data_IF_005899137494
#
_entry.id   IF_005899137494
#
_cell.length_a   1.000
_cell.length_b   1.000
_cell.length_c   1.000
_cell.angle_alpha   90.00
_cell.angle_beta   90.00
_cell.angle_gamma   90.00
#
_symmetry.space_group_name_H-M   'P 1'
#
loop_
_entity.id
_entity.type
_entity.pdbx_description
1 polymer ?
#
# COMPACT_ATOMS: atom_id res chain seq x y z
N UNK A 1 12.04 26.30 6.11
CA UNK A 1 12.99 26.74 6.08
C UNK A 1 14.16 25.80 5.97
N UNK A 2 14.70 24.52 7.28
CA UNK A 2 15.78 23.67 7.27
C UNK A 2 15.65 22.73 5.90
N UNK A 3 14.48 22.60 4.95
CA UNK A 3 14.75 21.74 3.81
C UNK A 3 15.44 22.08 2.58
N UNK A 4 15.31 23.83 2.80
CA UNK A 4 15.46 24.65 1.41
C UNK A 4 16.97 24.97 1.92
N UNK A 5 17.82 25.00 3.04
CA UNK A 5 18.87 25.31 3.65
C UNK A 5 20.01 24.26 3.42
N UNK A 6 19.32 22.86 3.51
CA UNK A 6 20.14 21.62 3.05
C UNK A 6 20.21 21.34 1.41
N UNK A 7 19.28 22.08 0.98
CA UNK A 7 19.18 21.88 -0.72
C UNK A 7 20.11 22.65 -0.97
N UNK A 8 20.32 23.53 -0.43
CA UNK A 8 21.18 24.74 -1.16
C UNK A 8 22.71 24.48 -0.35
N UNK A 9 22.85 23.62 0.52
CA UNK A 9 23.90 23.29 0.66
C UNK A 9 24.79 24.04 2.00
N UNK A 10 23.48 24.73 2.66
CA UNK A 10 23.86 25.89 4.09
C UNK A 10 24.06 24.85 4.90
N UNK A 11 24.95 25.02 5.82
CA UNK A 11 25.48 24.30 7.24
C UNK A 11 23.97 25.32 8.19
N UNK A 12 23.46 23.98 8.74
CA UNK A 12 22.19 24.73 9.49
C UNK A 12 23.05 25.44 10.84
N UNK A 13 24.12 25.30 11.37
CA UNK A 13 24.68 26.17 12.49
C UNK A 13 24.71 27.28 12.02
N UNK A 14 25.11 27.62 10.80
CA UNK A 14 24.85 29.35 9.91
C UNK A 14 23.39 30.02 10.20
N UNK A 15 22.63 29.03 10.06
CA UNK A 15 21.33 29.38 10.40
C UNK A 15 20.84 29.80 12.13
N UNK A 16 20.89 29.34 12.64
CA UNK A 16 21.29 29.48 14.15
C UNK A 16 22.24 28.65 14.95
N UNK A 17 22.73 29.30 16.11
CA UNK A 17 23.47 28.13 16.89
C UNK A 17 23.03 27.01 17.21
N UNK A 18 21.74 27.48 18.00
CA UNK A 18 21.10 26.35 18.24
C UNK A 18 20.75 24.68 17.65
N UNK A 19 21.23 25.02 16.37
CA UNK A 19 21.30 24.11 15.37
C UNK A 19 22.36 22.60 15.76
N UNK A 20 23.69 23.00 16.42
CA UNK A 20 24.54 22.50 16.92
C UNK A 20 24.03 21.56 18.41
N UNK A 21 22.95 21.96 19.04
CA UNK A 21 22.58 21.39 19.40
C UNK A 21 21.45 19.96 19.01
N UNK A 22 22.12 18.50 19.12
CA UNK A 22 21.18 17.43 18.57
C UNK A 22 20.05 18.03 19.55
N UNK A 23 19.95 17.57 20.59
CA UNK A 23 18.59 17.45 21.81
C UNK A 23 17.84 18.13 21.65
N UNK A 24 18.39 19.79 21.57
CA UNK A 24 17.27 20.63 20.93
C UNK A 24 16.83 20.71 19.56
N UNK A 25 17.39 19.96 18.73
CA UNK A 25 16.89 20.14 17.29
C UNK A 25 16.17 18.85 17.29
N UNK A 26 15.54 17.76 17.77
CA UNK A 26 15.19 16.31 18.34
C UNK A 26 13.73 16.78 19.04
N UNK A 27 14.14 18.00 19.88
CA UNK A 27 12.92 18.56 20.52
C UNK A 27 12.01 19.99 19.56
N UNK A 28 12.66 20.01 18.88
CA UNK A 28 11.99 21.14 17.47
C UNK A 28 11.20 20.28 16.92
N UNK A 29 12.15 18.91 16.30
CA UNK A 29 11.34 18.30 15.10
C UNK A 29 10.40 17.30 15.86
N UNK A 30 10.56 17.17 17.09
CA UNK A 30 9.32 16.40 17.70
C UNK A 30 8.05 17.24 17.88
N UNK A 31 8.39 18.48 18.26
CA UNK A 31 6.97 19.42 18.31
C UNK A 31 6.25 20.00 17.42
N UNK A 32 7.03 20.04 16.07
CA UNK A 32 6.84 20.00 15.09
C UNK A 32 5.60 18.75 14.50
N UNK A 33 6.48 18.27 14.67
CA UNK A 33 5.34 16.62 14.59
C UNK A 33 4.06 16.30 15.03
N UNK A 34 4.24 16.76 16.64
CA UNK A 34 3.16 16.91 17.24
C UNK A 34 2.15 17.57 16.67
N UNK A 35 2.49 19.39 16.50
CA UNK A 35 1.65 19.82 15.92
C UNK A 35 0.84 19.65 14.59
N UNK A 36 1.88 19.04 13.42
CA UNK A 36 0.94 18.58 12.55
C UNK A 36 0.11 17.14 12.56
N UNK A 37 1.05 16.36 13.69
CA UNK A 37 0.11 14.69 13.79
C UNK A 37 -0.28 14.66 14.95
N UNK A 38 -1.41 15.39 15.84
CA UNK A 38 -1.96 15.65 16.74
C UNK A 38 -2.27 13.99 17.14
N UNK A 39 -3.07 13.81 16.42
CA UNK A 39 -3.18 11.82 16.37
C UNK A 39 -2.27 11.07 16.14
N UNK A 40 -0.91 11.38 16.57
CA UNK A 40 0.19 10.21 16.19
C UNK A 40 0.80 10.08 14.75
N UNK A 41 1.81 9.66 14.58
CA UNK A 41 2.18 9.07 12.96
C UNK A 41 2.39 7.52 13.07
N UNK A 42 1.73 6.92 14.09
CA UNK A 42 1.99 5.41 14.06
C UNK A 42 0.31 5.20 13.60
N UNK A 43 -0.02 3.51 13.72
CA UNK A 43 -1.06 2.95 12.94
C UNK A 43 -2.82 3.78 13.70
N UNK A 44 -2.25 4.00 14.82
CA UNK A 44 -3.54 4.82 15.45
C UNK A 44 -3.68 6.44 14.89
N UNK A 45 -2.74 7.18 14.27
CA UNK A 45 -2.35 8.30 13.61
C UNK A 45 -3.31 8.02 11.89
N UNK A 46 -2.77 6.76 11.70
CA UNK A 46 -3.26 6.48 10.21
C UNK A 46 -4.80 5.81 10.48
N UNK A 47 -4.84 5.21 11.21
CA UNK A 47 -6.71 5.01 11.30
C UNK A 47 -7.41 6.46 11.38
N UNK A 48 -6.85 7.16 12.33
CA UNK A 48 -7.42 8.42 12.38
C UNK A 48 -7.48 8.79 11.41
N UNK A 49 -6.76 9.18 10.32
CA UNK A 49 -6.67 9.86 8.95
C UNK A 49 -7.68 9.53 8.29
N UNK A 50 -7.64 8.21 8.10
CA UNK A 50 -8.74 7.16 6.99
C UNK A 50 -9.86 7.57 7.67
N UNK A 51 -10.42 7.53 8.88
CA UNK A 51 -11.76 7.75 9.48
C UNK A 51 -12.00 8.70 8.76
N UNK A 52 -10.96 10.22 9.08
CA UNK A 52 -10.91 11.36 8.80
C UNK A 52 -11.78 11.91 7.20
N UNK A 53 -10.59 11.13 6.79
CA UNK A 53 -10.57 11.40 4.88
C UNK A 53 -11.67 10.53 4.57
N UNK A 54 -12.27 9.68 4.79
CA UNK A 54 -12.75 8.72 4.10
C UNK A 54 -14.18 9.19 3.90
N UNK A 55 -14.74 9.97 4.84
CA UNK A 55 -15.74 10.75 4.42
C UNK A 55 -15.84 12.20 3.76
N UNK A 56 -14.81 13.04 3.47
CA UNK A 56 -14.51 13.95 2.38
C UNK A 56 -13.60 13.98 1.36
N UNK A 57 -12.90 12.86 0.73
CA UNK A 57 -11.89 12.85 0.21
C UNK A 57 -12.69 12.24 -1.09
N UNK A 58 -12.77 12.82 -2.36
CA UNK A 58 -13.06 12.53 -3.44
C UNK A 58 -12.64 11.02 -3.97
N UNK A 59 -10.90 11.33 -3.70
CA UNK A 59 -10.06 9.73 -4.22
C UNK A 59 -9.12 9.53 -2.87
N UNK A 60 -9.46 8.79 -1.81
CA UNK A 60 -8.78 8.49 -0.81
C UNK A 60 -7.62 7.82 -1.09
N UNK A 61 -6.32 7.88 -0.84
CA UNK A 61 -5.38 7.00 -0.91
C UNK A 61 -5.38 5.99 -0.24
N UNK A 62 -5.73 5.79 1.08
CA UNK A 62 -6.03 4.71 1.98
C UNK A 62 -7.08 4.22 1.94
N UNK A 63 -7.67 3.26 1.13
CA UNK A 63 -8.84 2.37 0.61
C UNK A 63 -9.85 1.45 1.65
N UNK A 64 -8.82 0.50 2.22
CA UNK A 64 -8.88 -0.16 3.25
C UNK A 64 -7.69 -0.25 4.82
N UNK A 65 -8.97 -0.96 5.55
CA UNK A 65 -8.03 -1.02 7.14
C UNK A 65 -8.78 -1.50 7.85
N UNK A 66 -8.16 -3.06 7.78
CA UNK A 66 -8.38 -3.85 9.08
C UNK A 66 -7.94 -3.92 10.44
N UNK A 67 -8.36 -3.60 11.18
CA UNK A 67 -7.90 -3.56 12.87
C UNK A 67 -7.03 -4.88 13.14
N UNK A 68 -8.04 -5.60 13.13
CA UNK A 68 -8.08 -7.34 13.48
C UNK A 68 -7.08 -7.42 13.09
N UNK A 69 -6.79 -7.75 11.83
CA UNK A 69 -5.36 -8.74 11.07
C UNK A 69 -3.54 -7.06 10.92
N UNK A 70 -4.75 -6.08 11.20
CA UNK A 70 -3.52 -4.79 10.75
C UNK A 70 -3.79 -4.91 9.42
N UNK A 71 -4.22 -5.04 8.52
CA UNK A 71 -3.90 -4.40 7.11
C UNK A 71 -4.75 -3.24 6.76
N UNK A 72 -3.82 -2.66 6.01
CA UNK A 72 -3.77 -1.34 5.37
C UNK A 72 -3.58 -1.63 3.60
N UNK A 73 -4.94 -1.04 3.21
CA UNK A 73 -4.24 -1.28 1.72
C UNK A 73 -4.54 0.09 0.76
N UNK A 74 -3.40 0.50 0.14
CA UNK A 74 -3.34 2.10 -0.08
C UNK A 74 -3.23 1.75 -1.64
N UNK A 75 -4.05 2.36 -2.50
CA UNK A 75 -4.07 2.73 -3.97
C UNK A 75 -5.25 3.85 -4.18
N UNK A 76 -4.63 4.66 -5.59
CA UNK A 76 -5.77 5.78 -6.03
C UNK A 76 -6.67 5.09 -7.09
N UNK A 77 -7.92 5.72 -7.23
CA UNK A 77 -8.79 5.30 -8.50
C UNK A 77 -7.95 4.92 -9.66
N UNK A 78 -7.59 5.84 -9.93
CA UNK A 78 -6.58 5.76 -11.33
C UNK A 78 -5.59 4.83 -11.44
N UNK A 79 -5.28 4.23 -10.13
CA UNK A 79 -3.99 2.97 -10.04
C UNK A 79 -4.94 1.44 -10.13
N UNK A 80 -6.13 1.60 -9.34
CA UNK A 80 -6.86 0.48 -9.68
C UNK A 80 -7.57 0.22 -11.15
N UNK A 81 -7.79 1.43 -11.49
CA UNK A 81 -8.45 1.13 -13.42
C UNK A 81 -7.39 0.73 -13.92
N UNK A 82 -6.31 1.50 -13.78
CA UNK A 82 -5.23 0.63 -14.66
C UNK A 82 -4.61 -0.49 -14.47
N UNK A 83 -4.80 -1.02 -12.85
CA UNK A 83 -4.74 -2.13 -12.30
C UNK A 83 -5.02 -3.34 -13.33
N UNK A 84 -6.56 -2.73 -13.51
CA UNK A 84 -7.53 -3.70 -13.69
C UNK A 84 -7.41 -3.98 -15.52
N UNK A 85 -6.50 -3.31 -16.45
CA UNK A 85 -5.91 -3.35 -17.85
C UNK A 85 -4.31 -4.54 -17.57
N UNK A 86 -4.34 -4.64 -16.80
CA UNK A 86 -2.69 -5.33 -16.13
C UNK A 86 -3.15 -6.79 -17.16
N UNK A 87 -2.05 -7.92 -17.51
CA UNK A 87 -1.98 -8.96 -18.56
C UNK A 87 -1.27 -9.47 -16.80
N UNK A 88 -0.11 -8.88 -16.28
CA UNK A 88 0.24 -9.47 -14.88
C UNK A 88 0.87 -8.25 -14.11
N UNK A 89 1.00 -8.67 -13.11
CA UNK A 89 1.63 -7.93 -11.75
C UNK A 89 2.95 -8.66 -11.38
N UNK A 90 3.40 -7.91 -10.51
CA UNK A 90 4.34 -8.80 -9.44
C UNK A 90 3.94 -7.90 -8.25
N UNK A 91 4.19 -8.78 -7.19
CA UNK A 91 4.25 -8.95 -5.11
C UNK A 91 5.53 -8.51 -5.41
N UNK A 92 6.09 -7.65 -4.63
CA UNK A 92 7.26 -7.80 -3.97
C UNK A 92 7.69 -6.96 -2.16
N UNK A 93 8.15 -7.83 -1.80
CA UNK A 93 7.66 -7.33 0.04
C UNK A 93 9.02 -6.93 0.68
N UNK A 94 9.07 -5.77 0.71
CA UNK A 94 10.13 -5.31 1.11
C UNK A 94 10.13 -5.11 3.01
N UNK A 95 10.97 -5.78 3.78
CA UNK A 95 11.09 -6.14 4.89
C UNK A 95 11.79 -4.81 5.97
N UNK A 96 12.64 -3.80 5.13
CA UNK A 96 12.96 -2.92 5.75
C UNK A 96 12.63 -1.15 5.44
N UNK A 97 11.56 -0.83 4.93
CA UNK A 97 11.19 0.83 4.32
C UNK A 97 10.16 1.07 5.77
N UNK A 98 9.28 0.26 6.46
CA UNK A 98 8.07 0.65 7.60
C UNK A 98 9.17 -0.09 8.81
N UNK A 99 9.30 1.22 9.94
CA UNK A 99 10.16 0.55 11.32
C UNK A 99 8.39 -0.40 12.22
N UNK A 100 8.94 -1.22 12.78
CA UNK A 100 8.33 -1.42 13.29
C UNK A 100 8.39 -3.37 13.12
N UNK A 101 6.61 -3.70 13.15
CA UNK A 101 6.36 -4.98 13.09
C UNK A 101 5.59 -5.22 11.69
N UNK A 102 5.31 -3.95 11.34
CA UNK A 102 5.29 -4.19 9.61
C UNK A 102 5.72 -4.17 8.96
N UNK A 103 5.26 -5.12 7.48
CA UNK A 103 5.99 -5.09 6.29
C UNK A 103 4.83 -5.04 5.19
N UNK A 104 5.98 -4.16 4.91
CA UNK A 104 5.27 -3.45 2.89
C UNK A 104 5.44 -4.73 1.95
N UNK A 105 4.15 -4.83 1.23
CA UNK A 105 4.09 -4.94 -0.39
C UNK A 105 3.79 -4.11 -1.08
N UNK A 106 4.22 -4.18 -2.38
CA UNK A 106 4.30 -3.27 -3.34
C UNK A 106 3.61 -4.40 -4.70
N UNK A 107 2.73 -3.96 -4.99
CA UNK A 107 1.88 -4.40 -6.33
C UNK A 107 2.40 -3.58 -7.51
N UNK A 108 3.40 -4.78 -8.00
CA UNK A 108 4.52 -3.34 -9.28
C UNK A 108 3.89 -3.83 -10.60
N UNK A 109 3.87 -2.99 -11.82
CA UNK A 109 4.11 -3.59 -12.89
C UNK A 109 5.07 -3.08 -13.51
N UNK A 110 5.88 -3.92 -14.55
CA UNK A 110 6.27 -3.08 -15.83
C UNK A 110 5.70 -2.52 -17.16
N UNK A 111 5.58 -1.28 -17.15
CA UNK A 111 4.69 -0.76 -18.26
C UNK A 111 5.77 -0.29 -19.15
N UNK A 112 5.47 -0.89 -20.55
CA UNK A 112 6.42 -0.83 -21.34
C UNK A 112 6.64 0.58 -22.20
N UNK A 113 5.35 1.35 -22.67
CA UNK A 113 5.26 2.82 -22.68
C UNK A 113 6.18 3.72 -22.20
N UNK A 114 6.47 3.47 -21.22
CA UNK A 114 7.66 4.00 -20.16
C UNK A 114 9.07 3.69 -19.63
N UNK A 115 8.68 2.28 -20.21
CA UNK A 115 10.18 1.72 -19.76
C UNK A 115 10.41 1.73 -18.56
N UNK A 116 9.35 1.57 -17.75
CA UNK A 116 9.88 1.43 -16.26
C UNK A 116 8.71 0.87 -15.27
N UNK A 117 9.16 0.16 -14.10
CA UNK A 117 8.33 -0.60 -13.29
C UNK A 117 7.57 0.44 -12.43
N UNK A 118 5.99 0.75 -12.40
CA UNK A 118 5.23 1.44 -11.89
C UNK A 118 4.75 0.44 -10.10
N UNK A 119 4.26 1.33 -9.08
CA UNK A 119 3.92 0.96 -8.20
C UNK A 119 1.90 1.00 -8.50
N UNK A 120 1.47 0.24 -8.22
CA UNK A 120 -0.40 0.49 -8.21
C UNK A 120 -0.64 0.64 -7.17
N UNK A 121 -0.56 -0.50 -6.24
CA UNK A 121 -1.10 -0.47 -4.77
C UNK A 121 0.40 -0.78 -3.81
N UNK A 122 -0.04 -0.76 -2.29
CA UNK A 122 0.80 -0.78 -1.23
C UNK A 122 0.05 -1.25 -0.38
N UNK A 123 0.19 -2.46 0.44
CA UNK A 123 -0.43 -3.19 1.22
C UNK A 123 0.38 -3.07 2.49
N UNK A 124 0.18 -2.60 3.88
CA UNK A 124 0.94 -2.86 5.15
C UNK A 124 0.17 -3.90 5.92
N UNK A 125 1.11 -5.07 6.39
CA UNK A 125 0.41 -5.80 7.16
C UNK A 125 1.55 -6.52 8.18
N UNK A 126 0.84 -6.95 9.60
CA UNK A 126 1.43 -7.44 10.45
C UNK A 126 1.95 -8.99 10.21
N UNK A 127 0.95 -9.73 9.69
CA UNK A 127 1.43 -11.04 9.45
C UNK A 127 1.72 -11.88 7.61
N UNK A 128 1.64 -12.30 7.33
CA UNK A 128 2.12 -13.16 6.34
C UNK A 128 1.67 -14.66 5.81
N UNK A 129 -0.17 -14.42 6.87
CA UNK A 129 -0.70 -15.98 6.60
C UNK A 129 -1.55 -16.12 5.42
N UNK A 130 -1.65 -17.63 4.53
CA UNK A 130 -2.74 -17.82 3.68
C UNK A 130 -4.16 -16.36 3.82
N UNK A 131 -4.61 -16.69 5.08
CA UNK A 131 -5.88 -16.03 5.56
C UNK A 131 -5.96 -14.71 5.10
N UNK A 132 -4.54 -13.10 5.99
CA UNK A 132 -3.53 -12.59 5.30
C UNK A 132 -3.76 -12.26 3.60
N UNK A 133 -3.52 -13.12 3.17
CA UNK A 133 -3.77 -12.83 1.74
C UNK A 133 -4.92 -13.25 0.41
N UNK A 134 -5.33 -14.15 1.16
CA UNK A 134 -7.27 -14.28 0.55
C UNK A 134 -7.94 -12.74 1.15
N UNK A 135 -7.82 -12.09 2.31
CA UNK A 135 -8.42 -10.90 2.57
C UNK A 135 -7.59 -9.58 1.73
N UNK A 136 -6.57 -9.53 1.60
CA UNK A 136 -5.73 -8.44 0.59
C UNK A 136 -6.78 -8.86 -0.69
N UNK A 137 -6.87 -9.95 -1.09
CA UNK A 137 -6.71 -9.82 -2.51
C UNK A 137 -8.44 -9.78 -2.95
N UNK A 138 -9.06 -9.90 -1.71
CA UNK A 138 -10.67 -9.94 -1.80
C UNK A 138 -10.74 -8.57 -1.19
N UNK A 139 -10.61 -8.07 -0.93
CA UNK A 139 -10.81 -6.25 -0.88
C UNK A 139 -9.80 -5.94 -2.01
N UNK A 140 -8.73 -6.16 -2.37
CA UNK A 140 -8.17 -5.38 -3.44
C UNK A 140 -8.88 -5.43 -4.98
N UNK A 141 -9.68 -6.67 -5.37
CA UNK A 141 -10.69 -6.73 -5.83
C UNK A 141 -11.77 -6.08 -5.92
N UNK A 142 -12.01 -6.38 -5.05
CA UNK A 142 -13.77 -5.36 -4.45
C UNK A 142 -13.26 -3.58 -4.60
N UNK A 143 -12.09 -3.44 -4.41
CA UNK A 143 -12.01 -2.14 -4.45
C UNK A 143 -11.44 -1.82 -6.10
N UNK A 144 -10.95 -2.28 -6.96
CA UNK A 144 -10.98 -2.09 -8.20
C UNK A 144 -12.58 -2.41 -9.08
N UNK A 145 -13.30 -3.40 -8.53
CA UNK A 145 -14.73 -3.70 -9.53
C UNK A 145 -15.55 -2.23 -9.00
N UNK A 146 -15.54 -1.91 -7.97
CA UNK A 146 -16.16 -0.52 -7.28
C UNK A 146 -15.88 0.35 -8.65
N UNK A 147 -14.15 1.20 -8.12
CA UNK A 147 -13.68 1.93 -9.22
C UNK A 147 -13.95 1.93 -10.95
N UNK A 148 -13.90 0.68 -11.17
CA UNK A 148 -13.97 0.20 -12.73
C UNK A 148 -15.79 0.06 -13.08
N UNK A 149 -16.80 -0.22 -12.15
CA UNK A 149 -17.88 -0.49 -12.14
C UNK A 149 -18.70 -1.94 -13.27
N UNK A 150 -17.00 -2.73 -12.70
CA UNK A 150 -17.51 -3.71 -13.12
C UNK A 150 -16.77 -5.05 -12.93
N UNK A 151 -17.26 -6.33 -13.05
CA UNK A 151 -15.94 -7.46 -12.45
C UNK A 151 -15.24 -7.48 -12.60
N UNK A 152 -13.85 -7.70 -12.06
CA UNK A 152 -12.45 -8.04 -12.58
C UNK A 152 -12.56 -9.53 -13.20
N UNK A 153 -11.45 -9.07 -14.13
CA UNK A 153 -11.39 -10.73 -15.17
C UNK A 153 -10.04 -11.41 -14.90
N UNK A 154 -10.27 -12.19 -15.23
CA UNK A 154 -8.79 -13.13 -14.97
C UNK A 154 -8.96 -13.92 -16.35
N UNK A 155 -7.84 -14.34 -16.58
CA UNK A 155 -7.51 -14.57 -18.14
C UNK A 155 -8.38 -16.29 -18.36
N UNK A 156 -7.75 -16.79 -17.68
CA UNK A 156 -8.05 -18.39 -17.33
C UNK A 156 -9.42 -19.16 -17.22
N UNK A 157 -10.45 -17.25 -16.46
CA UNK A 157 -11.87 -18.01 -15.97
C UNK A 157 -12.55 -17.35 -17.56
N UNK A 158 -12.24 -16.08 -18.05
CA UNK A 158 -13.05 -15.29 -18.58
C UNK A 158 -12.29 -15.14 -20.00
N UNK A 159 -11.27 -15.50 -20.03
CA UNK A 159 -10.41 -15.62 -21.19
C UNK A 159 -9.80 -13.73 -21.78
N UNK A 160 -10.17 -13.18 -21.14
CA UNK A 160 -9.40 -12.15 -20.92
C UNK A 160 -8.95 -11.33 -19.59
N UNK A 161 -8.52 -10.10 -19.07
CA UNK A 161 -7.69 -9.45 -17.77
C UNK A 161 -6.66 -10.13 -17.55
N UNK A 162 -5.82 -10.47 -15.91
CA UNK A 162 -5.27 -10.78 -15.80
C UNK A 162 -4.87 -12.29 -15.88
N UNK A 163 -3.23 -12.14 -16.24
CA UNK A 163 -3.11 -13.57 -16.67
C UNK A 163 -2.33 -14.41 -15.76
N UNK A 164 -1.53 -14.02 -15.03
CA UNK A 164 -0.72 -14.04 -13.67
C UNK A 164 0.44 -12.74 -12.61
N UNK A 165 0.27 -14.04 -11.88
CA UNK A 165 0.67 -12.78 -10.26
C UNK A 165 2.01 -13.70 -10.52
N UNK A 166 3.47 -12.48 -10.53
CA UNK A 166 4.57 -13.04 -10.33
C UNK A 166 5.06 -12.92 -8.84
N UNK A 167 5.23 -13.56 -8.01
CA UNK A 167 5.59 -13.73 -6.33
C UNK A 167 7.41 -13.37 -6.52
N UNK A 168 7.70 -12.77 -5.11
CA UNK A 168 9.23 -13.60 -4.98
C UNK A 168 9.86 -14.47 -4.21
N UNK A 169 10.62 -15.48 -4.98
CA UNK A 169 11.03 -16.85 -4.87
C UNK A 169 10.90 -17.41 -3.42
N UNK A 170 10.86 -16.79 -2.24
CA UNK A 170 10.46 -17.30 -1.15
C UNK A 170 9.16 -18.41 -1.35
N UNK A 171 9.36 -19.89 -1.16
CA UNK A 171 8.22 -21.10 -1.68
C UNK A 171 7.33 -20.88 -0.58
N UNK A 172 6.97 -20.02 0.46
CA UNK A 172 6.18 -20.24 1.09
C UNK A 172 4.91 -19.17 0.85
N UNK A 173 5.53 -17.75 0.04
CA UNK A 173 4.57 -17.04 -0.32
C UNK A 173 4.23 -17.20 -1.56
N UNK A 174 4.82 -18.07 -2.23
CA UNK A 174 4.40 -18.67 -3.84
C UNK A 174 3.27 -19.24 -3.28
N UNK A 175 3.38 -20.35 -2.74
CA UNK A 175 2.09 -21.27 -1.80
C UNK A 175 1.29 -20.55 -1.22
N UNK A 176 1.47 -19.42 -0.33
CA UNK A 176 -0.03 -18.59 0.39
C UNK A 176 -0.45 -18.05 -0.75
N UNK A 177 -0.10 -17.20 -1.73
CA UNK A 177 -0.65 -16.55 -2.95
C UNK A 177 -1.33 -17.09 -3.66
N UNK A 178 -0.84 -18.36 -4.23
CA UNK A 178 -1.62 -19.48 -4.86
C UNK A 178 -2.61 -19.97 -4.22
N UNK A 179 -2.79 -20.75 -3.06
CA UNK A 179 -4.17 -21.00 -2.08
C UNK A 179 -5.08 -19.82 -1.59
N UNK A 180 -4.58 -18.42 -1.72
CA UNK A 180 -5.49 -17.43 -1.57
C UNK A 180 -6.29 -17.40 -2.73
N UNK A 181 -5.49 -17.04 -4.10
CA UNK A 181 -6.12 -16.90 -5.56
C UNK A 181 -7.08 -18.39 -5.37
N UNK A 182 -6.54 -19.64 -5.29
CA UNK A 182 -7.79 -20.84 -5.57
C UNK A 182 -8.79 -20.69 -4.43
N UNK A 183 -8.93 -20.37 -3.93
CA UNK A 183 -10.22 -19.95 -2.76
C UNK A 183 -10.77 -19.12 -3.02
N UNK A 184 -10.34 -17.89 -3.72
CA UNK A 184 -11.18 -17.05 -4.18
C UNK A 184 -12.08 -17.24 -5.37
N UNK A 185 -11.52 -18.16 -6.27
CA UNK A 185 -12.31 -18.59 -7.69
C UNK A 185 -13.27 -19.68 -7.34
N UNK A 186 -12.88 -20.40 -6.32
CA UNK A 186 -14.22 -21.53 -5.85
C UNK A 186 -15.41 -21.01 -4.82
N UNK A 187 -15.06 -20.04 -4.79
CA UNK A 187 -16.00 -18.78 -4.27
C UNK A 187 -16.66 -18.20 -5.39
N UNK A 188 -16.26 -17.66 -6.27
CA UNK A 188 -17.23 -17.05 -7.35
C UNK A 188 -18.17 -17.64 -8.25
N UNK A 189 -17.43 -19.14 -8.40
CA UNK A 189 -18.27 -20.24 -8.55
C UNK A 189 -19.45 -20.45 -8.18
N UNK A 190 -19.59 -20.61 -6.68
CA UNK A 190 -20.61 -20.68 -5.96
C UNK A 190 -21.70 -19.88 -6.28
N UNK A 191 -21.50 -18.52 -6.49
CA UNK A 191 -22.59 -17.54 -6.07
C UNK A 191 -23.09 -17.57 -8.15
N UNK A 192 -22.70 -18.36 -8.71
CA UNK A 192 -22.84 -18.11 -10.49
C UNK A 192 -24.12 -19.54 -10.70
N UNK A 193 -24.36 -20.48 -9.50
CA UNK A 193 -25.06 -21.12 -9.40
C UNK A 193 -26.67 -20.99 -8.67
#
# INVERSE_FOLDING_TARGET
>A
PMLKAYLNGVQLNTLHPSFNNQSKLNYLIEKNRRSKYPHRQDIMGVIHEFIKNHQNAEDPYIRFIDNGQLIILCLKKEQAIALSELKYFEIDTSFKRVQGVYKEWEINAFIEKYSKTLCFARVFVKNQTIETYQHIFEELFTIIEQDIGHSFYFQHIHGQGLGCILADAEKAQAIEVLSALNQLENSNEKETQ
#
